data_IF_385705297479
#
_entry.id   IF_385705297479
#
_cell.length_a   1.000
_cell.length_b   1.000
_cell.length_c   1.000
_cell.angle_alpha   90.00
_cell.angle_beta   90.00
_cell.angle_gamma   90.00
#
_symmetry.space_group_name_H-M   'P 1'
#
loop_
_entity.id
_entity.type
_entity.pdbx_description
1 polymer ?
#
# COMPACT_ATOMS: atom_id res chain seq x y z
N UNK A 1 3.40 19.69 -55.31
CA UNK A 1 3.59 18.47 -54.47
C UNK A 1 2.35 17.91 -53.81
N UNK A 2 1.53 17.16 -53.57
CA UNK A 2 0.08 16.75 -53.00
C UNK A 2 0.59 16.68 -52.10
N UNK A 3 -0.30 17.37 -51.14
CA UNK A 3 -0.33 17.10 -49.40
C UNK A 3 -0.70 15.45 -49.19
N UNK A 4 -0.05 14.48 -49.07
CA UNK A 4 -0.66 13.58 -48.48
C UNK A 4 -1.42 13.70 -47.19
N UNK A 5 -3.24 13.72 -47.11
CA UNK A 5 -3.71 14.14 -46.17
C UNK A 5 -3.48 12.49 -44.88
N UNK A 6 -2.67 12.98 -43.91
CA UNK A 6 -2.50 11.98 -42.72
C UNK A 6 -3.89 12.07 -41.94
N UNK A 7 -4.66 11.19 -42.39
CA UNK A 7 -5.78 10.59 -41.63
C UNK A 7 -5.79 9.56 -40.44
N UNK A 8 -5.86 9.86 -39.21
CA UNK A 8 -5.83 8.78 -38.32
C UNK A 8 -7.29 7.98 -37.78
N UNK A 9 -7.23 6.76 -37.67
CA UNK A 9 -8.89 6.34 -37.32
C UNK A 9 -8.20 6.21 -36.53
N UNK A 10 -8.76 6.24 -34.89
CA UNK A 10 -9.27 5.70 -33.60
C UNK A 10 -10.31 4.68 -33.34
N UNK A 11 -10.30 3.97 -32.78
CA UNK A 11 -11.49 3.23 -31.92
C UNK A 11 -12.36 4.34 -31.15
N UNK A 12 -11.95 4.26 -30.20
CA UNK A 12 -12.91 5.70 -29.43
C UNK A 12 -12.03 6.48 -28.22
N UNK A 13 -12.63 7.83 -28.29
CA UNK A 13 -12.49 8.63 -27.50
C UNK A 13 -12.03 8.07 -25.73
N UNK A 14 -12.83 7.14 -25.36
CA UNK A 14 -11.99 6.69 -24.14
C UNK A 14 -11.17 5.80 -23.91
N UNK A 15 -10.38 5.28 -25.47
CA UNK A 15 -9.67 4.33 -25.25
C UNK A 15 -8.24 5.60 -25.50
N UNK A 16 -8.52 6.44 -26.19
CA UNK A 16 -7.34 7.53 -27.05
C UNK A 16 -6.64 8.06 -25.17
N UNK A 17 -7.29 8.52 -24.31
CA UNK A 17 -7.03 9.27 -22.98
C UNK A 17 -8.04 8.85 -21.85
N UNK A 18 -7.24 8.96 -20.53
CA UNK A 18 -8.22 8.40 -19.54
C UNK A 18 -8.24 9.77 -18.79
N UNK A 19 -7.39 10.62 -18.98
CA UNK A 19 -7.56 12.21 -18.41
C UNK A 19 -8.81 13.28 -19.34
N UNK A 20 -9.28 14.15 -19.36
CA UNK A 20 -10.19 14.39 -20.59
C UNK A 20 -8.88 15.83 -21.09
N UNK A 21 -8.04 16.30 -20.05
CA UNK A 21 -7.25 17.48 -20.49
C UNK A 21 -6.23 17.13 -20.99
N UNK A 22 -5.82 15.73 -21.16
CA UNK A 22 -4.36 15.29 -22.04
C UNK A 22 -5.48 14.98 -23.52
N UNK A 23 -6.16 14.71 -23.44
CA UNK A 23 -6.55 14.27 -24.71
C UNK A 23 -7.23 15.23 -25.21
N UNK A 24 -7.93 16.65 -24.68
CA UNK A 24 -7.99 17.52 -25.00
C UNK A 24 -7.10 18.32 -26.28
N UNK A 25 -5.60 18.46 -25.19
CA UNK A 25 -4.11 19.01 -25.55
C UNK A 25 -3.69 18.14 -26.72
N UNK A 26 -3.82 16.54 -26.59
CA UNK A 26 -3.69 15.82 -27.69
C UNK A 26 -4.02 16.38 -29.13
N UNK A 27 -5.18 16.67 -29.15
CA UNK A 27 -6.15 16.56 -29.97
C UNK A 27 -6.17 17.93 -30.74
N UNK A 28 -5.74 18.87 -30.11
CA UNK A 28 -5.04 20.35 -30.42
C UNK A 28 -4.00 20.58 -31.38
N UNK A 29 -3.24 19.66 -31.06
CA UNK A 29 -1.62 19.57 -31.08
C UNK A 29 -2.00 18.63 -32.83
N UNK A 30 -3.02 17.80 -32.75
CA UNK A 30 -2.86 16.90 -34.13
C UNK A 30 -3.46 17.65 -35.50
N UNK A 31 -4.52 18.45 -34.08
CA UNK A 31 -5.04 19.55 -35.64
C UNK A 31 -4.25 20.13 -36.42
N UNK A 32 -2.95 20.95 -35.48
CA UNK A 32 -1.83 22.22 -35.37
C UNK A 32 -1.01 21.73 -36.58
N UNK A 33 -1.20 19.92 -36.23
CA UNK A 33 0.04 19.26 -37.36
C UNK A 33 -0.91 19.14 -38.65
N UNK A 34 -1.81 19.51 -38.72
CA UNK A 34 -2.93 19.07 -40.06
C UNK A 34 -3.50 17.78 -39.90
N UNK A 35 -3.62 17.02 -39.20
CA UNK A 35 -3.29 15.26 -39.27
C UNK A 35 -5.12 15.32 -38.47
N UNK A 36 -5.48 14.79 -39.95
CA UNK A 36 -7.52 14.38 -38.92
C UNK A 36 -7.35 12.87 -38.69
N UNK A 37 -8.62 13.09 -37.30
CA UNK A 37 -8.72 12.29 -36.49
C UNK A 37 -10.21 11.86 -36.85
N UNK A 38 -10.09 10.71 -36.83
CA UNK A 38 -11.86 10.63 -37.06
C UNK A 38 -11.80 8.86 -35.77
N UNK A 39 -13.13 9.30 -35.12
CA UNK A 39 -13.59 8.18 -34.03
C UNK A 39 -14.43 7.40 -34.39
N UNK A 40 -14.28 5.83 -34.67
CA UNK A 40 -14.86 5.06 -35.25
C UNK A 40 -16.18 4.51 -34.42
N UNK A 41 -16.23 4.74 -33.16
CA UNK A 41 -16.99 4.12 -31.99
C UNK A 41 -18.31 5.08 -32.24
N UNK A 42 -17.91 6.56 -31.69
CA UNK A 42 -18.88 7.31 -31.68
C UNK A 42 -18.94 8.18 -33.22
N UNK A 43 -18.77 7.95 -34.22
CA UNK A 43 -18.35 8.44 -35.69
C UNK A 43 -18.51 9.95 -35.54
N UNK A 44 -17.03 10.28 -35.11
CA UNK A 44 -16.73 12.30 -34.73
C UNK A 44 -16.00 12.03 -35.72
N UNK A 45 -15.64 13.08 -36.64
CA UNK A 45 -14.86 13.39 -37.80
C UNK A 45 -14.10 14.79 -36.82
N UNK A 46 -13.43 14.36 -36.40
CA UNK A 46 -12.58 16.11 -35.65
C UNK A 46 -12.48 17.59 -36.17
N UNK A 47 -12.26 17.35 -37.60
CA UNK A 47 -12.51 18.54 -38.55
C UNK A 47 -13.96 19.16 -38.79
N UNK A 48 -14.85 18.22 -38.58
CA UNK A 48 -16.24 18.91 -39.16
C UNK A 48 -16.72 18.83 -37.04
N UNK A 49 -15.76 18.95 -36.59
CA UNK A 49 -16.32 19.46 -34.87
C UNK A 49 -16.18 20.56 -34.87
N UNK A 50 -16.18 21.73 -34.92
CA UNK A 50 -15.75 23.23 -35.13
C UNK A 50 -15.70 24.00 -33.39
N UNK A 51 -16.64 22.97 -32.50
CA UNK A 51 -16.88 23.68 -31.33
C UNK A 51 -16.20 22.74 -30.13
N UNK A 52 -14.82 23.37 -29.49
CA UNK A 52 -14.39 23.19 -28.23
C UNK A 52 -14.75 22.64 -27.31
N UNK A 53 -16.73 23.35 -27.43
CA UNK A 53 -17.72 22.75 -26.17
C UNK A 53 -18.22 21.47 -26.50
N UNK A 54 -18.76 21.01 -27.73
CA UNK A 54 -18.65 19.62 -27.86
C UNK A 54 -17.54 18.61 -27.71
N UNK A 55 -16.52 19.22 -27.67
CA UNK A 55 -15.03 17.80 -27.33
C UNK A 55 -15.07 18.15 -25.62
N UNK A 56 -15.54 19.02 -24.74
CA UNK A 56 -15.58 19.28 -23.39
C UNK A 56 -16.86 18.29 -23.11
N UNK A 57 -17.86 18.71 -23.61
CA UNK A 57 -19.16 17.50 -23.29
C UNK A 57 -18.82 16.23 -23.33
N UNK A 58 -18.46 15.50 -24.57
CA UNK A 58 -18.21 14.48 -24.74
C UNK A 58 -16.99 13.74 -23.65
N UNK A 59 -15.83 14.74 -23.23
CA UNK A 59 -14.98 14.47 -22.02
C UNK A 59 -15.51 14.62 -20.90
N UNK A 60 -16.68 15.27 -20.77
CA UNK A 60 -17.40 15.08 -19.57
C UNK A 60 -18.28 14.16 -19.49
N UNK A 61 -19.04 13.74 -20.50
CA UNK A 61 -19.57 12.35 -19.96
C UNK A 61 -18.96 10.91 -19.92
N UNK A 62 -17.88 10.66 -20.72
CA UNK A 62 -16.92 9.61 -20.64
C UNK A 62 -16.37 9.67 -19.67
N UNK A 63 -15.88 11.13 -18.70
CA UNK A 63 -15.75 10.79 -17.12
C UNK A 63 -16.40 10.21 -15.99
N UNK A 64 -17.60 10.78 -16.65
CA UNK A 64 -19.14 10.13 -15.79
C UNK A 64 -19.17 9.01 -15.87
N UNK A 65 -19.28 8.59 -17.17
CA UNK A 65 -19.36 6.84 -16.93
C UNK A 65 -18.54 6.33 -16.21
N UNK A 66 -17.13 6.67 -16.88
CA UNK A 66 -15.74 5.94 -15.48
C UNK A 66 -16.16 5.98 -14.15
N UNK A 67 -16.72 6.89 -13.56
CA UNK A 67 -17.09 7.24 -12.03
C UNK A 67 -18.24 6.24 -11.93
N UNK A 68 -19.20 6.37 -12.57
CA UNK A 68 -20.13 5.71 -12.52
C UNK A 68 -20.24 3.89 -12.22
N UNK A 69 -19.24 3.58 -13.43
CA UNK A 69 -18.66 2.45 -13.23
C UNK A 69 -17.86 1.87 -12.08
N UNK A 70 -16.94 2.76 -11.87
CA UNK A 70 -15.97 2.54 -10.33
C UNK A 70 -17.15 2.59 -9.39
N UNK A 71 -17.71 3.34 -9.43
CA UNK A 71 -18.97 3.32 -8.07
C UNK A 71 -19.70 2.12 -7.99
N UNK A 72 -20.29 1.65 -9.27
CA UNK A 72 -21.21 0.62 -9.65
C UNK A 72 -20.21 -0.70 -9.17
N UNK A 73 -18.89 -0.94 -9.33
CA UNK A 73 -17.99 -1.92 -9.24
C UNK A 73 -17.58 -2.62 -7.57
N UNK A 74 -17.68 -0.44 -7.01
CA UNK A 74 -17.58 -0.54 -5.56
C UNK A 74 -18.30 -0.96 -4.68
N UNK A 75 -19.92 -0.98 -5.05
CA UNK A 75 -21.41 -0.89 -4.91
C UNK A 75 -21.30 -2.54 -4.87
N UNK A 76 -21.11 -3.33 -6.03
CA UNK A 76 -21.08 -4.71 -6.25
C UNK A 76 -19.86 -5.62 -4.99
N UNK A 77 -18.81 -5.15 -4.97
CA UNK A 77 -17.89 -5.95 -4.40
C UNK A 77 -18.45 -5.52 -2.64
N UNK A 78 -18.86 -4.23 -2.22
CA UNK A 78 -19.80 -4.20 -0.78
C UNK A 78 -20.87 -4.99 -0.88
N UNK A 79 -21.95 -5.35 -1.81
CA UNK A 79 -22.86 -5.97 -1.47
C UNK A 79 -22.56 -7.55 -1.27
N UNK A 80 -21.39 -7.88 -2.18
CA UNK A 80 -20.91 -9.38 -1.82
C UNK A 80 -20.02 -9.74 -0.96
N UNK A 81 -19.55 -8.49 0.21
CA UNK A 81 -18.72 -8.53 1.08
C UNK A 81 -20.08 -8.93 2.04
N UNK A 82 -20.91 -7.60 2.12
CA UNK A 82 -22.39 -8.03 3.01
C UNK A 82 -22.45 -9.45 3.59
N UNK A 83 -22.86 -9.81 2.27
CA UNK A 83 -23.36 -11.10 2.23
C UNK A 83 -22.40 -12.28 2.59
N UNK A 84 -21.14 -11.94 2.54
CA UNK A 84 -20.10 -13.06 2.99
C UNK A 84 -20.12 -13.69 1.77
N UNK A 85 -20.21 -13.44 0.77
CA UNK A 85 -19.88 -14.18 -0.40
C UNK A 85 -19.19 -13.50 -1.18
N UNK A 86 -17.97 -12.51 -1.16
CA UNK A 86 -16.78 -12.08 -1.62
C UNK A 86 -16.06 -12.97 -1.65
N UNK A 87 -15.20 -13.68 -2.88
CA UNK A 87 -14.29 -14.57 -3.30
C UNK A 87 -12.78 -13.67 -2.22
N UNK A 88 -12.86 -12.49 -1.67
CA UNK A 88 -11.97 -12.18 -1.21
C UNK A 88 -11.79 -12.50 0.44
N UNK A 89 -12.84 -12.83 1.18
CA UNK A 89 -12.76 -13.69 2.27
C UNK A 89 -11.92 -14.94 2.34
N UNK A 90 -11.88 -16.07 1.11
CA UNK A 90 -11.41 -17.05 0.42
C UNK A 90 -10.23 -16.66 -0.05
N UNK A 91 -9.28 -15.73 -0.43
CA UNK A 91 -7.77 -15.61 -0.89
C UNK A 91 -6.65 -16.51 0.08
N UNK A 92 -5.96 -17.17 -0.53
CA UNK A 92 -5.05 -17.81 0.78
C UNK A 92 -4.08 -16.83 1.06
N UNK A 93 -3.55 -16.93 2.33
CA UNK A 93 -2.35 -16.27 2.88
C UNK A 93 -1.55 -17.14 3.43
N UNK A 94 -0.23 -16.69 3.52
CA UNK A 94 0.49 -17.96 4.55
C UNK A 94 0.04 -18.69 5.62
N UNK A 95 0.25 -20.02 5.65
CA UNK A 95 -0.16 -20.79 6.41
C UNK A 95 -1.81 -21.19 6.18
N UNK A 96 -2.54 -20.74 5.19
CA UNK A 96 -3.38 -21.52 4.74
C UNK A 96 -3.50 -21.88 2.72
N UNK A 97 -3.98 -23.18 2.56
CA UNK A 97 -4.39 -23.46 1.31
C UNK A 97 -5.82 -23.11 0.71
N UNK A 98 -5.79 -23.34 -0.30
CA UNK A 98 -7.64 -23.55 -0.84
C UNK A 98 -7.90 -25.07 -0.86
N UNK A 99 -9.03 -25.35 -0.51
CA UNK A 99 -9.43 -27.13 -0.74
C UNK A 99 -10.11 -27.27 -2.58
N UNK A 100 -10.25 -27.84 -3.08
CA UNK A 100 -11.16 -28.19 -3.96
C UNK A 100 -12.58 -27.50 -4.31
N UNK A 101 -13.15 -27.55 -2.97
CA UNK A 101 -14.30 -26.74 -2.69
C UNK A 101 -13.61 -25.35 -2.55
N UNK A 102 -12.39 -24.54 -2.60
CA UNK A 102 -12.32 -23.30 -2.50
C UNK A 102 -12.76 -22.42 -1.20
N UNK A 103 -12.59 -23.65 0.04
CA UNK A 103 -12.28 -23.01 1.07
C UNK A 103 -11.11 -22.75 1.74
N UNK A 104 -10.75 -22.33 2.72
CA UNK A 104 -9.46 -22.09 3.45
C UNK A 104 -9.42 -23.17 4.46
N UNK A 105 -8.09 -24.31 4.02
CA UNK A 105 -7.90 -25.12 4.82
C UNK A 105 -6.52 -24.58 5.31
N UNK A 106 -6.08 -25.04 6.67
CA UNK A 106 -5.07 -25.34 6.92
C UNK A 106 -3.19 -26.10 6.35
N UNK A 107 -2.69 -25.21 6.12
CA UNK A 107 -1.05 -25.71 5.95
C UNK A 107 -0.41 -26.27 6.71
N UNK A 108 -0.13 -27.21 7.81
CA UNK A 108 0.46 -27.68 8.39
C UNK A 108 1.72 -27.49 8.60
N UNK A 109 2.47 -27.32 7.34
CA UNK A 109 3.96 -26.87 7.39
C UNK A 109 4.21 -25.34 7.70
N UNK A 110 3.05 -24.89 7.20
CA UNK A 110 3.79 -23.11 6.96
C UNK A 110 2.95 -22.55 8.41
N UNK A 111 2.24 -23.03 9.32
CA UNK A 111 1.31 -22.54 10.30
C UNK A 111 2.18 -22.99 11.22
N UNK A 112 2.86 -23.69 11.55
CA UNK A 112 3.89 -23.72 12.72
C UNK A 112 4.79 -22.94 12.46
N UNK A 113 5.54 -22.46 10.94
CA UNK A 113 6.28 -21.25 10.92
C UNK A 113 5.50 -19.85 11.14
N UNK A 114 4.36 -19.37 11.31
CA UNK A 114 3.45 -18.42 11.62
C UNK A 114 3.47 -18.53 13.03
N UNK A 115 3.27 -19.52 13.70
CA UNK A 115 3.03 -19.64 15.24
C UNK A 115 4.37 -19.36 15.30
N UNK A 116 5.80 -20.18 14.87
CA UNK A 116 7.33 -19.42 15.56
C UNK A 116 7.26 -18.14 15.47
N UNK A 117 6.63 -16.97 14.36
CA UNK A 117 7.17 -15.69 13.90
C UNK A 117 6.37 -15.00 15.05
N UNK A 118 5.01 -15.65 15.52
CA UNK A 118 4.42 -14.88 16.50
C UNK A 118 4.89 -15.15 18.37
N UNK A 119 5.75 -16.16 18.49
CA UNK A 119 6.58 -16.36 19.72
C UNK A 119 7.53 -15.72 19.95
N UNK A 120 8.20 -15.47 18.69
CA UNK A 120 9.76 -14.54 18.74
C UNK A 120 9.30 -13.19 18.72
N UNK A 121 7.72 -12.88 18.06
CA UNK A 121 7.31 -11.06 18.47
C UNK A 121 7.02 -10.88 19.92
N UNK A 122 6.59 -12.40 20.57
CA UNK A 122 5.75 -12.08 21.64
C UNK A 122 6.76 -12.13 22.96
N UNK A 123 7.74 -12.90 22.54
CA UNK A 123 9.49 -12.48 23.10
C UNK A 123 10.39 -11.49 23.04
N UNK A 124 9.84 -10.58 22.62
CA UNK A 124 10.42 -9.61 22.38
C UNK A 124 11.63 -9.11 21.11
N UNK A 125 11.56 -10.06 20.54
CA UNK A 125 11.64 -9.68 19.21
C UNK A 125 11.81 -8.96 18.26
N UNK A 126 13.17 -8.03 17.62
CA UNK A 126 12.79 -7.50 16.31
C UNK A 126 12.35 -7.92 15.39
N UNK A 127 11.88 -7.39 14.17
CA UNK A 127 11.58 -7.94 13.11
C UNK A 127 12.69 -8.46 11.95
N UNK A 128 14.41 -7.58 12.64
CA UNK A 128 15.33 -7.79 11.72
C UNK A 128 15.96 -9.06 12.38
N UNK A 129 15.51 -9.07 13.83
CA UNK A 129 15.70 -10.45 14.69
C UNK A 129 15.11 -11.46 14.44
N UNK A 130 14.02 -11.35 14.00
CA UNK A 130 12.56 -12.47 13.71
C UNK A 130 13.28 -13.43 12.27
N UNK A 131 13.85 -12.05 10.80
CA UNK A 131 14.13 -12.54 10.22
C UNK A 131 15.41 -13.61 10.26
N UNK A 132 16.50 -13.18 10.76
CA UNK A 132 17.91 -13.53 11.59
C UNK A 132 17.60 -15.25 11.90
N UNK A 133 16.97 -15.19 13.00
CA UNK A 133 16.69 -16.33 13.53
C UNK A 133 15.78 -17.26 12.10
N UNK A 134 14.87 -16.98 11.48
CA UNK A 134 14.10 -17.85 10.67
C UNK A 134 15.50 -18.15 9.42
N UNK A 135 16.05 -17.17 9.21
CA UNK A 135 17.15 -17.45 8.32
C UNK A 135 18.36 -18.36 9.04
N UNK A 136 18.96 -18.84 10.20
CA UNK A 136 19.71 -19.66 10.61
C UNK A 136 19.21 -21.05 10.70
N UNK A 137 17.43 -20.71 11.29
CA UNK A 137 16.86 -22.09 11.41
C UNK A 137 16.46 -22.82 9.62
N UNK A 138 17.18 -22.15 8.51
CA UNK A 138 16.87 -22.33 7.54
C UNK A 138 15.76 -22.68 6.52
N UNK A 139 14.67 -21.18 7.64
CA UNK A 139 12.95 -21.36 7.16
C UNK A 139 12.87 -20.64 5.76
N UNK A 140 12.55 -21.56 4.77
CA UNK A 140 12.22 -20.60 3.53
C UNK A 140 11.31 -19.82 3.54
N UNK A 141 11.22 -18.38 2.62
CA UNK A 141 9.97 -17.27 3.07
C UNK A 141 8.91 -17.76 2.10
N UNK A 142 7.61 -17.41 2.22
CA UNK A 142 6.85 -17.93 0.91
C UNK A 142 7.04 -18.15 -0.56
N UNK A 143 7.79 -17.17 -0.86
CA UNK A 143 8.54 -17.12 -2.38
C UNK A 143 9.57 -17.96 -2.57
N UNK A 144 9.94 -19.31 -1.58
CA UNK A 144 10.93 -20.03 -1.75
C UNK A 144 12.74 -19.77 -1.31
N UNK A 145 12.67 -18.22 -1.14
CA UNK A 145 13.66 -17.90 -0.56
C UNK A 145 14.53 -17.24 0.59
N UNK A 146 15.55 -18.23 0.80
CA UNK A 146 16.28 -18.10 2.24
C UNK A 146 16.02 -16.76 3.02
N UNK A 147 16.10 -15.84 2.36
CA UNK A 147 15.79 -14.45 2.57
C UNK A 147 14.45 -14.00 2.85
N UNK A 148 13.94 -13.22 3.85
CA UNK A 148 12.78 -12.84 4.37
C UNK A 148 12.36 -11.50 4.75
N UNK A 149 11.81 -10.90 3.47
CA UNK A 149 11.50 -9.44 3.12
C UNK A 149 10.86 -9.03 5.01
N UNK A 150 11.16 -7.67 5.09
CA UNK A 150 10.97 -7.44 6.48
C UNK A 150 8.74 -7.38 6.22
N UNK A 151 8.32 -6.53 5.57
CA UNK A 151 7.15 -6.46 4.71
C UNK A 151 6.26 -7.83 4.76
N UNK A 152 6.96 -8.61 4.36
CA UNK A 152 6.27 -10.49 4.61
C UNK A 152 5.78 -10.38 6.38
N UNK A 153 6.80 -10.22 7.12
CA UNK A 153 6.58 -10.75 8.86
C UNK A 153 5.47 -9.15 9.29
N UNK A 154 5.77 -8.17 9.14
CA UNK A 154 5.03 -7.25 9.19
C UNK A 154 3.78 -7.81 8.84
N UNK A 155 3.40 -8.08 7.39
CA UNK A 155 1.86 -8.56 7.20
C UNK A 155 1.49 -9.83 7.73
N UNK A 156 2.35 -10.88 8.28
CA UNK A 156 2.07 -11.78 8.80
C UNK A 156 1.41 -11.51 10.23
N UNK A 157 2.12 -10.67 10.85
CA UNK A 157 1.89 -9.96 12.39
C UNK A 157 0.61 -9.10 12.39
N UNK A 158 0.10 -8.61 10.68
CA UNK A 158 -1.16 -7.54 11.13
C UNK A 158 -2.07 -7.77 10.33
N UNK A 159 -2.13 -9.50 9.83
CA UNK A 159 -3.33 -10.31 9.29
C UNK A 159 -4.18 -10.58 10.26
N UNK A 160 -5.30 -10.59 10.19
CA UNK A 160 -6.58 -10.65 11.04
C UNK A 160 -7.50 -12.39 10.66
N UNK A 161 -6.78 -12.66 9.68
CA UNK A 161 -7.17 -14.02 9.27
C UNK A 161 -6.54 -14.81 9.82
N UNK A 162 -5.18 -14.79 10.52
CA UNK A 162 -4.75 -16.10 11.41
C UNK A 162 -5.93 -16.01 12.92
N UNK A 163 -6.57 -15.19 13.25
CA UNK A 163 -7.23 -15.90 14.15
C UNK A 163 -8.81 -16.28 13.84
N UNK A 164 -9.01 -16.50 12.56
CA UNK A 164 -10.21 -17.24 12.06
C UNK A 164 -11.02 -16.28 11.23
N UNK A 165 -10.57 -15.12 11.73
CA UNK A 165 -11.79 -14.02 11.36
C UNK A 165 -11.06 -13.31 9.63
N UNK A 166 -11.98 -12.99 8.83
CA UNK A 166 -11.55 -12.21 7.68
C UNK A 166 -12.13 -10.69 8.19
N UNK A 167 -10.85 -10.23 7.33
CA UNK A 167 -11.49 -8.67 7.40
C UNK A 167 -11.39 -8.46 5.95
N UNK A 168 -12.25 -7.35 5.59
CA UNK A 168 -12.04 -6.92 4.05
C UNK A 168 -12.21 -5.60 3.70
N UNK A 169 -11.57 -4.77 2.87
CA UNK A 169 -11.92 -3.42 2.29
C UNK A 169 -11.92 -2.33 3.58
N UNK A 170 -10.48 -2.41 4.74
CA UNK A 170 -10.26 -1.82 5.30
C UNK A 170 -9.58 -0.18 5.13
N UNK A 171 -9.64 -0.20 4.07
CA UNK A 171 -9.50 0.85 3.61
C UNK A 171 -10.67 1.94 3.08
N UNK A 172 -11.62 1.70 3.60
CA UNK A 172 -12.18 2.50 3.04
C UNK A 172 -13.52 2.83 4.50
N UNK A 173 -12.41 3.78 5.17
CA UNK A 173 -13.02 3.97 6.58
C UNK A 173 -14.21 5.02 6.61
N UNK A 174 -14.87 5.51 5.34
CA UNK A 174 -15.72 6.49 5.51
C UNK A 174 -17.08 5.49 5.75
N UNK A 175 -16.87 4.16 5.78
CA UNK A 175 -18.45 3.31 5.28
C UNK A 175 -17.95 1.76 6.20
N UNK A 176 -16.82 1.89 6.98
CA UNK A 176 -16.65 0.41 7.58
C UNK A 176 -16.04 -0.26 6.75
N UNK A 177 -15.21 -1.64 7.80
CA UNK A 177 -14.90 -2.77 7.16
C UNK A 177 -15.51 -3.85 7.77
N UNK A 178 -16.18 -4.78 6.83
CA UNK A 178 -16.23 -6.00 6.44
C UNK A 178 -16.16 -7.18 7.35
N UNK A 179 -16.61 -7.28 8.29
CA UNK A 179 -15.95 -8.77 8.77
C UNK A 179 -16.61 -10.12 8.99
N UNK A 180 -15.87 -11.53 8.47
CA UNK A 180 -16.41 -12.47 8.60
C UNK A 180 -15.97 -13.38 10.05
N UNK A 181 -16.52 -13.46 10.69
CA UNK A 181 -16.06 -14.55 11.89
C UNK A 181 -15.89 -15.78 11.87
N UNK A 182 -15.30 -16.43 12.04
CA UNK A 182 -14.59 -18.06 12.41
C UNK A 182 -15.13 -18.79 10.91
N UNK A 183 -14.79 -17.96 10.09
CA UNK A 183 -14.99 -18.30 8.46
C UNK A 183 -13.71 -19.79 8.30
N UNK A 184 -12.76 -19.65 8.92
CA UNK A 184 -11.70 -20.93 8.95
C UNK A 184 -10.76 -21.30 10.47
N UNK A 185 -9.95 -22.47 9.94
CA UNK A 185 -9.52 -22.54 11.41
C UNK A 185 -8.42 -21.73 12.05
N UNK A 186 -8.43 -21.32 13.20
CA UNK A 186 -7.23 -20.23 13.12
C UNK A 186 -5.77 -21.22 13.93
N UNK A 187 -5.22 -20.64 13.51
CA UNK A 187 -3.33 -20.72 13.45
C UNK A 187 -3.40 -20.05 14.84
N UNK A 188 -3.74 -18.66 15.18
CA UNK A 188 -2.71 -17.71 16.04
C UNK A 188 -4.42 -17.67 17.27
N UNK A 189 -4.44 -18.04 18.18
CA UNK A 189 -5.69 -17.15 19.51
C UNK A 189 -5.71 -16.04 19.50
N UNK A 190 -6.95 -15.52 19.56
CA UNK A 190 -7.05 -14.34 19.60
C UNK A 190 -6.65 -13.43 20.82
N UNK A 191 -6.03 -14.24 21.16
CA UNK A 191 -5.81 -13.40 22.70
C UNK A 191 -4.06 -12.54 22.68
N UNK A 192 -3.42 -13.87 21.71
CA UNK A 192 -1.99 -13.80 21.61
C UNK A 192 -2.20 -12.28 20.12
N UNK A 193 -2.72 -12.28 18.98
CA UNK A 193 -2.91 -11.66 18.14
C UNK A 193 -3.31 -10.21 18.67
N UNK A 194 -4.41 -10.22 19.99
CA UNK A 194 -4.11 -9.05 19.99
C UNK A 194 -3.12 -8.11 21.20
N UNK A 195 -2.54 -9.10 21.91
CA UNK A 195 -1.22 -8.88 22.05
C UNK A 195 -0.18 -8.29 21.33
N UNK A 196 -0.15 -8.89 20.21
CA UNK A 196 0.68 -8.74 19.24
C UNK A 196 0.34 -7.34 18.80
N UNK A 197 -0.76 -6.69 18.22
CA UNK A 197 -1.48 -5.76 18.29
C UNK A 197 -0.75 -4.39 18.77
N UNK A 198 -1.13 -4.56 20.71
CA UNK A 198 -0.79 -3.88 21.38
C UNK A 198 0.75 -3.57 21.49
N UNK A 199 1.40 -4.41 21.28
CA UNK A 199 3.09 -4.22 21.22
C UNK A 199 3.86 -3.85 19.66
N UNK A 200 3.15 -3.49 18.84
CA UNK A 200 3.17 -3.25 17.49
C UNK A 200 2.75 -1.62 17.52
N UNK A 201 1.93 -1.33 18.11
CA UNK A 201 1.31 0.03 18.66
C UNK A 201 2.33 0.64 19.54
N UNK A 202 3.02 0.15 20.39
CA UNK A 202 3.70 0.38 21.48
C UNK A 202 5.00 0.70 20.93
N UNK A 203 5.36 0.17 20.14
CA UNK A 203 7.28 -0.08 19.16
C UNK A 203 6.86 1.57 18.25
N UNK A 204 5.78 1.57 17.65
CA UNK A 204 5.26 2.61 16.61
C UNK A 204 5.24 3.88 17.73
N UNK A 205 4.35 4.20 18.33
CA UNK A 205 4.26 5.19 19.33
C UNK A 205 5.55 5.82 19.75
N UNK A 206 6.78 4.74 20.25
CA UNK A 206 8.22 5.02 20.80
C UNK A 206 9.00 5.56 19.60
N UNK A 207 9.00 5.05 18.58
CA UNK A 207 9.64 5.81 17.45
C UNK A 207 8.98 6.68 16.88
N UNK A 208 7.94 6.99 16.85
CA UNK A 208 7.26 8.56 16.63
C UNK A 208 7.85 9.52 17.56
N UNK A 209 7.73 9.45 18.98
CA UNK A 209 8.00 10.07 20.14
C UNK A 209 9.85 10.65 19.38
N UNK A 210 10.86 10.03 19.31
CA UNK A 210 11.98 9.34 18.89
C UNK A 210 12.16 10.39 17.76
N UNK A 211 12.09 10.23 16.99
CA UNK A 211 11.66 10.95 15.49
C UNK A 211 11.20 12.88 15.75
N UNK A 212 10.14 12.57 16.47
CA UNK A 212 9.85 14.05 16.88
C UNK A 212 10.95 14.74 18.12
N UNK A 213 11.38 13.73 18.68
CA UNK A 213 12.77 14.27 19.85
C UNK A 213 13.98 15.00 18.84
N UNK A 214 14.49 13.80 17.08
CA UNK A 214 15.58 13.97 16.59
C UNK A 214 15.30 15.26 15.75
N UNK A 215 13.81 15.59 15.49
CA UNK A 215 13.69 16.56 14.40
C UNK A 215 13.82 18.19 15.22
N UNK A 216 13.17 17.98 16.73
CA UNK A 216 13.39 18.99 17.56
C UNK A 216 15.36 19.52 17.72
N UNK A 217 15.91 18.60 17.85
CA UNK A 217 17.00 18.74 18.53
C UNK A 217 17.73 19.25 17.30
N UNK A 218 17.44 18.37 15.75
CA UNK A 218 17.89 19.22 14.58
C UNK A 218 17.83 20.62 13.84
N UNK A 219 16.83 20.79 14.08
CA UNK A 219 15.96 22.11 14.25
C UNK A 219 16.45 23.32 15.00
N UNK A 220 17.45 22.92 16.25
CA UNK A 220 17.87 24.00 17.42
C UNK A 220 19.43 24.46 16.78
N UNK A 221 20.21 23.44 16.21
CA UNK A 221 20.89 23.31 15.38
C UNK A 221 21.43 24.47 14.28
N UNK A 222 21.47 25.69 14.39
CA UNK A 222 21.36 26.42 13.82
C UNK A 222 22.92 26.22 12.52
N UNK A 223 22.48 25.95 11.76
CA UNK A 223 23.66 26.09 10.16
C UNK A 223 24.09 27.24 9.91
N UNK A 224 23.41 28.36 10.28
CA UNK A 224 23.48 29.99 9.98
C UNK A 224 24.65 30.83 10.41
N UNK A 225 25.58 29.89 10.91
CA UNK A 225 26.74 30.86 11.77
C UNK A 225 27.57 29.98 10.86
N UNK A 226 28.66 31.08 10.00
CA UNK A 226 29.56 29.89 9.39
C UNK A 226 30.10 30.12 11.03
N UNK A 227 31.36 28.97 11.00
CA UNK A 227 32.27 28.87 12.35
C UNK A 227 33.61 30.00 11.99
N UNK A 228 33.26 31.38 12.85
CA UNK A 228 34.58 32.28 12.53
C UNK A 228 35.61 31.43 13.72
N UNK A 229 36.54 31.23 12.98
CA UNK A 229 37.74 30.62 13.64
C UNK A 229 38.33 31.16 14.87
N UNK A 230 38.14 30.83 15.92
CA UNK A 230 38.45 31.16 17.20
C UNK A 230 38.36 29.64 18.25
N UNK A 231 39.33 29.07 18.35
CA UNK A 231 39.90 28.46 19.49
C UNK A 231 39.43 26.73 19.85
N UNK A 232 41.23 25.94 19.57
CA UNK A 232 40.82 24.70 19.70
C UNK A 232 40.19 23.98 21.30
N UNK A 233 39.51 24.77 22.15
CA UNK A 233 38.71 24.53 23.00
C UNK A 233 37.45 24.49 22.66
N UNK A 234 36.63 24.71 21.87
CA UNK A 234 35.55 24.41 21.54
C UNK A 234 35.19 22.91 20.63
N UNK A 235 35.93 22.35 20.10
CA UNK A 235 36.37 21.30 19.50
C UNK A 235 36.32 20.14 20.62
N UNK A 236 37.00 20.46 21.45
CA UNK A 236 36.61 19.50 23.29
C UNK A 236 35.03 19.32 23.43
N UNK A 237 34.12 20.48 23.65
CA UNK A 237 33.10 20.40 24.04
C UNK A 237 32.05 19.46 23.42
N UNK A 238 32.40 19.53 21.95
CA UNK A 238 31.57 18.40 20.80
C UNK A 238 32.01 16.82 21.22
N UNK A 239 33.15 16.74 21.74
CA UNK A 239 33.25 15.53 21.66
C UNK A 239 32.99 14.95 23.39
N UNK A 240 32.35 15.37 24.15
CA UNK A 240 31.98 14.77 25.23
C UNK A 240 30.57 14.90 25.05
N UNK A 241 29.48 14.85 24.04
CA UNK A 241 28.29 14.43 24.20
C UNK A 241 28.18 12.96 24.47
N UNK A 242 28.50 12.69 25.53
CA UNK A 242 27.74 11.49 26.19
C UNK A 242 26.71 11.08 25.66
N UNK A 243 26.27 10.27 25.00
CA UNK A 243 25.29 9.74 23.99
C UNK A 243 24.86 8.90 25.21
N UNK A 244 23.68 8.50 26.78
CA UNK A 244 23.02 8.08 27.28
C UNK A 244 23.18 6.48 26.62
N UNK A 245 23.59 5.79 27.41
CA UNK A 245 23.78 4.10 26.54
C UNK A 245 21.83 3.60 26.94
N UNK A 246 21.89 3.02 25.60
CA UNK A 246 20.12 2.41 25.57
C UNK A 246 19.37 1.95 26.69
N UNK A 247 20.49 1.37 27.79
CA UNK A 247 20.46 0.41 28.78
C UNK A 247 20.06 1.54 29.71
N UNK A 248 20.55 2.49 29.96
CA UNK A 248 20.50 3.76 31.08
C UNK A 248 19.01 4.20 31.72
N UNK A 249 18.45 4.02 30.12
CA UNK A 249 16.78 4.56 29.51
C UNK A 249 15.54 3.68 30.55
N UNK A 250 16.38 2.74 30.77
CA UNK A 250 15.07 1.50 31.39
C UNK A 250 14.77 1.65 33.50
N UNK A 251 15.80 2.38 33.37
CA UNK A 251 15.89 2.22 35.60
C UNK A 251 15.18 3.74 36.11
N UNK A 252 14.63 4.47 35.48
CA UNK A 252 14.10 5.87 35.53
C UNK A 252 12.74 5.62 35.59
N UNK A 253 11.83 4.72 36.68
CA UNK A 253 10.72 4.42 36.74
C UNK A 253 10.48 4.57 38.22
#
# INVERSE_FOLDING_TARGET
MPLRCRCRQLDSTSRFGRDNVEVIEALRLLKELGIKVYFMEEGIDIDAVYDEFELTVLAAINQSENEHRSKNIKMGLRFCAERGSSGLYKKPCFGYRKNEDGNLILDEKQAVIVKRIYELYLSGASIDGIIKTLEQENIPSPKGSNSWPKKTISLILTNAKYTGNTQIMKSDLSQGSYCLSDSHEAIISKDDFAQVQKEIERRVKKKRQFESVASSLVRTINWAEPISSSSSQDLERVRTINWPDPEELENEK
#
